data_IF_896723428155
#
_entry.id   IF_896723428155
#
_cell.length_a   1.000
_cell.length_b   1.000
_cell.length_c   1.000
_cell.angle_alpha   90.00
_cell.angle_beta   90.00
_cell.angle_gamma   90.00
#
_symmetry.space_group_name_H-M   'P 1'
#
loop_
_entity.id
_entity.type
_entity.pdbx_description
1 polymer ?
#
# COMPACT_ATOMS: atom_id res chain seq x y z
N UNK A 1 -19.83 -8.28 -1.32
CA UNK A 1 -18.66 -8.40 -1.69
C UNK A 1 -18.21 -7.92 -3.10
N UNK A 2 -18.19 -6.47 -3.22
CA UNK A 2 -18.10 -5.69 -4.74
C UNK A 2 -16.77 -4.99 -5.60
N UNK A 3 -15.75 -5.55 -4.46
CA UNK A 3 -14.30 -4.96 -5.35
C UNK A 3 -13.25 -5.61 -5.18
N UNK A 4 -12.77 -6.29 -6.74
CA UNK A 4 -11.69 -7.16 -6.72
C UNK A 4 -10.66 -6.47 -6.99
N UNK A 5 -9.20 -6.50 -6.44
CA UNK A 5 -7.99 -6.03 -6.85
C UNK A 5 -6.92 -6.72 -7.53
N UNK A 6 -6.75 -6.59 -8.90
CA UNK A 6 -5.50 -7.51 -9.63
C UNK A 6 -4.22 -6.54 -9.77
N UNK A 7 -3.24 -7.53 -9.97
CA UNK A 7 -1.95 -7.11 -9.43
C UNK A 7 -0.99 -6.60 -10.87
N UNK A 8 -0.63 -4.82 -11.01
CA UNK A 8 0.28 -4.61 -12.06
C UNK A 8 0.85 -3.20 -11.27
N UNK A 9 2.14 -3.79 -11.70
CA UNK A 9 3.13 -2.62 -11.32
C UNK A 9 3.52 -1.62 -13.12
N UNK A 10 3.15 -2.44 -13.78
CA UNK A 10 3.73 -1.29 -15.02
C UNK A 10 5.16 -1.52 -15.52
N UNK A 11 5.88 -2.54 -15.07
CA UNK A 11 7.30 -2.53 -15.56
C UNK A 11 7.50 -4.13 -15.43
N UNK A 12 7.21 -4.84 -14.56
CA UNK A 12 7.84 -6.19 -14.89
C UNK A 12 6.31 -7.11 -15.07
N UNK A 13 5.38 -6.57 -14.20
CA UNK A 13 3.74 -7.03 -14.78
C UNK A 13 3.11 -5.74 -15.35
N UNK A 14 2.61 -5.66 -16.86
CA UNK A 14 2.11 -4.67 -17.46
C UNK A 14 0.79 -5.12 -17.69
N UNK A 15 0.61 -6.43 -17.76
CA UNK A 15 -1.26 -6.86 -17.67
C UNK A 15 -1.87 -6.99 -16.23
N UNK A 16 -2.80 -6.74 -15.93
CA UNK A 16 -2.97 -7.46 -14.16
C UNK A 16 -3.64 -8.76 -14.56
N UNK A 17 -2.83 -9.34 -13.57
CA UNK A 17 -2.84 -10.74 -12.38
C UNK A 17 -3.81 -10.81 -12.05
N UNK A 18 -5.02 -11.94 -12.22
CA UNK A 18 -5.65 -12.22 -10.47
C UNK A 18 -5.15 -12.84 -9.92
N UNK A 19 -4.66 -12.59 -8.67
CA UNK A 19 -3.88 -13.63 -7.62
C UNK A 19 -4.48 -14.40 -6.22
N UNK A 20 -4.78 -14.90 -5.53
CA UNK A 20 -5.03 -14.60 -4.05
C UNK A 20 -4.74 -13.25 -2.94
N UNK A 21 -5.43 -12.78 -2.03
CA UNK A 21 -4.91 -12.05 -1.31
C UNK A 21 -3.07 -11.78 -1.05
N UNK A 22 -2.69 -13.33 -0.19
CA UNK A 22 -1.30 -13.10 0.56
C UNK A 22 -0.59 -12.56 -0.98
N UNK A 23 -0.70 -13.32 -2.34
CA UNK A 23 0.33 -13.11 -3.03
C UNK A 23 -0.04 -11.73 -3.57
N UNK A 24 -1.29 -11.45 -3.34
CA UNK A 24 -1.36 -9.39 -3.65
C UNK A 24 -0.67 -8.53 -2.74
N UNK A 25 -0.96 -9.22 -1.67
CA UNK A 25 -0.06 -8.08 -0.61
C UNK A 25 1.45 -8.27 -0.91
N UNK A 26 2.14 -9.54 -0.89
CA UNK A 26 3.56 -9.59 -1.15
C UNK A 26 3.42 -9.24 -2.12
N UNK A 27 3.77 -8.71 -3.76
CA UNK A 27 3.81 -8.08 -4.53
C UNK A 27 3.51 -6.50 -4.17
N UNK A 28 2.55 -6.08 -3.62
CA UNK A 28 2.04 -5.00 -3.18
C UNK A 28 3.12 -4.37 -2.21
N UNK A 29 3.62 -4.84 -1.36
CA UNK A 29 4.80 -4.70 -0.01
C UNK A 29 6.32 -4.93 -0.77
N UNK A 30 6.42 -5.95 -1.76
CA UNK A 30 7.49 -5.73 -2.00
C UNK A 30 7.84 -4.81 -3.22
N UNK A 31 6.83 -4.26 -3.75
CA UNK A 31 6.73 -3.03 -5.29
C UNK A 31 6.96 -1.58 -4.16
N UNK A 32 6.42 -1.45 -3.32
CA UNK A 32 6.25 -0.61 -1.91
C UNK A 32 7.95 -0.30 -1.47
N UNK A 33 8.45 -1.35 -1.16
CA UNK A 33 9.54 -1.52 -0.37
C UNK A 33 10.72 -1.11 -1.79
N UNK A 34 10.75 -1.76 -2.80
CA UNK A 34 11.42 -0.78 -3.91
C UNK A 34 11.35 0.18 -4.08
N UNK A 35 9.97 0.74 -4.21
CA UNK A 35 10.34 2.60 -4.47
C UNK A 35 10.77 3.14 -3.39
N UNK A 36 10.76 2.54 -2.18
CA UNK A 36 11.25 3.42 -0.93
C UNK A 36 13.14 3.23 -0.91
N UNK A 37 13.65 2.41 -1.32
CA UNK A 37 14.80 1.60 -1.48
C UNK A 37 15.21 2.42 -3.03
N UNK A 38 14.61 3.19 -3.60
CA UNK A 38 14.90 3.51 -5.13
C UNK A 38 15.70 5.46 -4.61
N UNK A 39 17.13 5.20 -4.20
CA UNK A 39 17.77 6.85 -3.82
C UNK A 39 16.96 7.86 -5.08
N UNK A 40 16.46 7.61 -6.43
CA UNK A 40 15.82 8.72 -7.60
C UNK A 40 14.64 8.92 -6.85
N UNK A 41 13.62 8.19 -6.10
CA UNK A 41 12.42 8.56 -5.81
C UNK A 41 12.54 9.20 -4.61
N UNK A 42 13.14 8.51 -3.25
CA UNK A 42 13.61 9.03 -1.97
C UNK A 42 14.63 8.89 -1.86
N UNK A 43 15.34 10.12 -1.92
CA UNK A 43 16.66 10.48 -1.63
C UNK A 43 16.77 10.31 -0.43
N UNK A 44 18.16 10.09 0.36
CA UNK A 44 18.73 9.67 1.43
C UNK A 44 19.68 10.51 1.70
N UNK A 45 19.90 11.07 0.61
CA UNK A 45 21.27 11.91 0.92
C UNK A 45 20.24 13.72 1.16
N UNK A 46 21.20 14.41 2.72
CA UNK A 46 21.07 15.64 2.75
C UNK A 46 20.84 16.52 1.30
N UNK A 47 19.92 17.59 0.65
CA UNK A 47 20.37 18.53 -0.59
C UNK A 47 20.14 17.51 -1.64
N UNK A 48 19.53 16.29 -1.75
CA UNK A 48 19.40 16.04 -3.15
C UNK A 48 17.74 15.65 -3.03
N UNK A 49 16.91 16.53 -4.41
CA UNK A 49 16.04 16.84 -4.24
C UNK A 49 15.24 15.67 -4.62
N UNK A 50 13.72 15.56 -4.58
CA UNK A 50 12.75 14.54 -4.88
C UNK A 50 12.64 14.92 -6.31
N UNK A 51 12.25 13.85 -6.82
CA UNK A 51 11.92 14.22 -8.49
C UNK A 51 10.72 14.29 -9.22
N UNK A 52 10.04 15.30 -10.11
CA UNK A 52 9.30 15.89 -10.81
C UNK A 52 7.77 15.31 -10.33
N UNK A 53 8.18 13.94 -10.73
CA UNK A 53 6.88 12.99 -10.49
C UNK A 53 6.56 12.27 -9.17
N UNK A 54 7.12 12.76 -7.98
CA UNK A 54 7.73 12.08 -6.54
C UNK A 54 5.82 12.22 -6.23
N UNK A 55 5.16 13.05 -5.98
CA UNK A 55 3.41 13.33 -5.76
C UNK A 55 2.63 12.32 -6.46
N UNK A 56 2.98 12.09 -7.89
CA UNK A 56 2.53 10.88 -8.57
C UNK A 56 2.34 9.56 -7.68
N UNK A 57 4.35 9.32 -7.34
CA UNK A 57 4.72 8.11 -6.94
C UNK A 57 3.57 7.81 -5.08
N UNK A 58 3.96 8.57 -4.90
CA UNK A 58 3.68 9.00 -3.30
C UNK A 58 1.90 8.13 -3.28
N UNK A 59 1.00 9.30 -3.96
CA UNK A 59 -0.25 9.39 -4.06
C UNK A 59 -0.46 7.42 -4.48
N UNK A 60 0.29 6.61 -5.77
CA UNK A 60 0.34 5.62 -5.70
C UNK A 60 0.55 4.64 -5.17
N UNK A 61 1.85 4.56 -3.99
CA UNK A 61 1.81 3.97 -2.57
C UNK A 61 0.61 4.12 -2.06
N UNK A 62 0.30 5.04 -1.38
CA UNK A 62 -0.83 5.36 -0.54
C UNK A 62 -1.77 4.37 -0.61
N UNK A 63 -2.56 4.89 -2.18
CA UNK A 63 -3.66 4.29 -2.85
C UNK A 63 -3.82 2.96 -2.61
N UNK A 64 -2.24 2.06 -3.01
CA UNK A 64 -2.32 0.98 -2.76
C UNK A 64 -2.20 0.38 -1.67
N UNK A 65 -2.02 0.89 -0.75
CA UNK A 65 -1.60 0.46 0.68
C UNK A 65 -3.24 0.69 1.79
N UNK A 66 -3.56 1.27 0.67
CA UNK A 66 -5.36 1.47 1.44
C UNK A 66 -5.99 0.35 1.26
N UNK A 67 -5.55 -0.56 0.15
CA UNK A 67 -6.21 -1.76 -0.08
C UNK A 67 -6.27 -3.10 0.53
N UNK A 68 -4.91 -2.99 1.30
CA UNK A 68 -4.65 -3.32 2.61
C UNK A 68 -5.29 -3.49 3.86
N UNK A 69 -5.63 -2.11 3.90
CA UNK A 69 -6.51 -2.00 4.74
C UNK A 69 -7.77 -2.13 4.81
N UNK A 70 -8.32 -2.02 3.49
CA UNK A 70 -9.78 -2.36 2.67
C UNK A 70 -9.87 -3.72 2.83
N UNK A 71 -8.83 -4.82 2.85
CA UNK A 71 -8.67 -6.08 2.89
C UNK A 71 -9.14 -7.16 4.23
N UNK A 72 -8.10 -6.10 5.48
CA UNK A 72 -7.78 -6.21 6.84
C UNK A 72 -9.75 -6.06 7.32
N UNK A 73 -10.33 -4.98 6.79
CA UNK A 73 -11.30 -4.86 7.36
C UNK A 73 -12.53 -5.43 7.03
N UNK A 74 -12.16 -5.82 5.89
CA UNK A 74 -13.36 -6.84 4.73
C UNK A 74 -13.27 -8.19 5.07
N UNK A 75 -12.33 -8.87 5.23
CA UNK A 75 -11.96 -9.95 5.14
C UNK A 75 -11.05 -10.54 6.96
N UNK A 76 -10.66 -9.89 7.60
CA UNK A 76 -9.97 -10.10 8.63
C UNK A 76 -10.68 -9.60 10.18
N UNK A 77 -11.69 -8.82 10.23
CA UNK A 77 -11.69 -8.07 11.36
C UNK A 77 -12.17 -8.95 12.38
N UNK A 78 -12.75 -10.17 12.04
CA UNK A 78 -12.99 -10.95 13.07
C UNK A 78 -11.78 -11.68 13.77
N UNK A 79 -10.32 -11.95 13.23
CA UNK A 79 -9.20 -12.03 13.65
C UNK A 79 -8.94 -10.78 14.00
N UNK A 80 -8.59 -9.64 13.72
CA UNK A 80 -7.93 -8.88 14.54
C UNK A 80 -9.10 -8.13 16.53
N UNK A 81 -10.07 -8.54 16.20
CA UNK A 81 -11.20 -8.57 16.94
C UNK A 81 -10.34 -9.92 18.76
N UNK A 82 -10.47 -11.01 17.12
CA UNK A 82 -9.71 -12.16 18.67
C UNK A 82 -8.18 -11.74 19.11
N UNK A 83 -7.52 -11.13 18.23
CA UNK A 83 -6.10 -10.47 18.70
C UNK A 83 -6.19 -9.32 19.59
N UNK A 84 -7.28 -8.45 19.69
CA UNK A 84 -7.64 -7.85 20.58
C UNK A 84 -6.90 -6.11 19.90
N UNK A 85 -6.84 -6.08 18.51
CA UNK A 85 -5.98 -5.53 17.89
C UNK A 85 -6.74 -3.99 17.45
N UNK A 86 -8.10 -4.21 17.45
CA UNK A 86 -9.03 -3.01 16.69
C UNK A 86 -8.58 -1.82 16.88
N UNK A 87 -8.33 -1.60 18.22
CA UNK A 87 -7.86 -0.15 18.58
C UNK A 87 -6.47 0.13 17.67
N UNK A 88 -5.68 -0.84 17.69
CA UNK A 88 -4.31 -0.40 16.50
C UNK A 88 -4.64 -0.21 15.57
N UNK A 89 -5.49 -1.29 14.73
CA UNK A 89 -5.85 -0.90 13.28
C UNK A 89 -6.76 0.38 13.08
N UNK A 90 -7.74 0.61 14.23
CA UNK A 90 -8.14 1.88 13.60
C UNK A 90 -7.73 3.14 13.96
N UNK A 91 -6.76 3.87 14.72
CA UNK A 91 -5.97 4.22 15.29
C UNK A 91 -5.06 4.50 14.02
N UNK A 92 -4.22 3.52 13.35
CA UNK A 92 -3.54 3.35 11.80
C UNK A 92 -4.26 3.91 11.03
N UNK A 93 -5.47 3.42 10.64
CA UNK A 93 -6.13 3.64 9.27
C UNK A 93 -6.85 5.35 9.54
N UNK A 94 -7.26 5.81 11.02
CA UNK A 94 -7.69 7.18 11.15
C UNK A 94 -6.49 8.07 10.63
N UNK A 95 -5.57 8.07 11.17
CA UNK A 95 -4.16 8.65 10.79
C UNK A 95 -3.86 8.55 9.21
N UNK A 96 -4.18 7.57 8.59
CA UNK A 96 -3.83 7.14 7.30
C UNK A 96 -4.75 8.62 6.85
N UNK A 97 -6.09 8.48 6.74
CA UNK A 97 -7.14 8.88 6.24
C UNK A 97 -7.27 10.56 6.49
N UNK A 98 -6.53 11.23 7.56
CA UNK A 98 -6.40 12.13 7.71
C UNK A 98 -5.40 12.87 6.82
N UNK A 99 -4.08 11.90 7.19
CA UNK A 99 -3.02 11.78 6.24
C UNK A 99 -3.31 12.19 4.62
N UNK A 100 -4.15 11.76 3.82
CA UNK A 100 -4.26 11.07 3.19
C UNK A 100 -5.57 12.83 2.22
N UNK A 101 -5.98 13.16 3.18
CA UNK A 101 -7.45 13.99 2.72
C UNK A 101 -6.33 15.27 2.88
#
# INVERSE_FOLDING_TARGET
>A
PRYEYHWADGTNIKKPIKCSAPKYIDYLMTWVQDQLDDETLFPSKIGVPFPKNFMSVAKTILKRLFRVYAHIYHQHFDSVMRLQEEAHLNTSFKHFIFFVQ
#
